data_IF_417185092409
#
_entry.id   IF_417185092409
#
_cell.length_a   1.000
_cell.length_b   1.000
_cell.length_c   1.000
_cell.angle_alpha   90.00
_cell.angle_beta   90.00
_cell.angle_gamma   90.00
#
_symmetry.space_group_name_H-M   'P 1'
#
loop_
_entity.id
_entity.type
_entity.pdbx_description
1 polymer ?
#
# COMPACT_ATOMS: atom_id res chain seq x y z
N UNK A 1 11.80 -43.88 -38.55
CA UNK A 1 11.76 -42.27 -38.60
C UNK A 1 10.06 -42.43 -38.35
N UNK A 2 10.00 -42.13 -37.07
CA UNK A 2 8.47 -42.05 -36.41
C UNK A 2 8.29 -40.37 -35.59
N UNK A 3 7.31 -40.27 -35.48
CA UNK A 3 6.85 -38.63 -35.07
C UNK A 3 6.93 -38.70 -33.26
N UNK A 4 6.96 -37.86 -32.96
CA UNK A 4 7.23 -37.48 -31.37
C UNK A 4 5.80 -37.14 -31.57
N UNK A 5 4.88 -37.16 -30.30
CA UNK A 5 3.86 -36.86 -29.77
C UNK A 5 3.50 -37.63 -28.04
N UNK A 6 4.04 -36.34 -26.92
CA UNK A 6 4.65 -37.32 -26.09
C UNK A 6 4.15 -36.02 -24.52
N UNK A 7 2.87 -36.24 -23.90
CA UNK A 7 2.60 -35.67 -23.62
C UNK A 7 3.20 -35.60 -21.77
N UNK A 8 3.00 -34.47 -21.06
CA UNK A 8 3.08 -34.55 -19.52
C UNK A 8 3.81 -34.65 -18.51
N UNK A 9 4.41 -33.83 -17.91
CA UNK A 9 4.64 -34.00 -16.67
C UNK A 9 5.92 -34.19 -15.88
N UNK A 10 6.68 -33.83 -15.65
CA UNK A 10 7.77 -33.90 -14.16
C UNK A 10 8.62 -32.89 -13.90
N UNK A 11 7.55 -31.54 -13.98
CA UNK A 11 8.36 -30.41 -12.98
C UNK A 11 8.87 -30.80 -11.25
N UNK A 12 10.19 -31.55 -11.47
CA UNK A 12 10.43 -31.65 -9.74
C UNK A 12 10.65 -29.91 -9.40
N UNK A 13 9.74 -30.60 -8.20
CA UNK A 13 10.51 -30.19 -6.86
C UNK A 13 11.87 -30.62 -6.59
N UNK A 14 12.92 -29.26 -5.83
CA UNK A 14 13.59 -29.09 -4.38
C UNK A 14 13.00 -28.77 -3.51
N UNK A 15 12.98 -29.92 -2.54
CA UNK A 15 12.53 -28.94 -0.95
C UNK A 15 13.71 -28.72 -0.09
N UNK A 16 13.90 -28.13 0.91
CA UNK A 16 14.51 -27.58 1.97
C UNK A 16 15.92 -26.95 1.30
N UNK A 17 16.19 -25.49 1.63
CA UNK A 17 17.25 -24.97 1.94
C UNK A 17 17.12 -23.84 3.23
N UNK A 18 16.99 -24.45 4.04
CA UNK A 18 17.67 -23.49 5.28
C UNK A 18 16.77 -22.09 5.63
N UNK A 19 16.20 -21.84 6.97
CA UNK A 19 16.60 -20.83 7.65
C UNK A 19 18.01 -20.56 8.57
N UNK A 20 18.47 -19.36 7.42
CA UNK A 20 20.28 -18.89 8.13
C UNK A 20 19.39 -18.07 9.19
N UNK A 21 19.25 -18.46 10.46
CA UNK A 21 19.46 -17.39 11.73
C UNK A 21 20.83 -17.19 11.75
N UNK A 22 21.31 -15.99 11.45
CA UNK A 22 22.52 -15.21 11.49
C UNK A 22 22.02 -14.83 12.75
N UNK A 23 22.47 -15.73 13.84
CA UNK A 23 23.01 -15.21 15.18
C UNK A 23 24.87 -15.08 14.87
N UNK A 24 24.94 -13.96 14.57
CA UNK A 24 26.50 -13.33 14.97
C UNK A 24 26.35 -12.01 15.66
N UNK A 25 25.89 -12.49 16.96
CA UNK A 25 26.20 -11.49 18.00
C UNK A 25 27.87 -11.07 18.55
N UNK A 26 28.35 -10.34 17.94
CA UNK A 26 29.65 -9.71 18.25
C UNK A 26 29.90 -8.01 18.15
N UNK A 27 29.61 -7.36 19.50
CA UNK A 27 29.15 -6.30 19.86
C UNK A 27 29.39 -5.56 18.92
N UNK A 28 28.54 -4.59 18.30
CA UNK A 28 29.15 -3.41 17.21
C UNK A 28 27.79 -2.58 17.41
N UNK A 29 28.78 -1.25 18.27
CA UNK A 29 27.39 -0.07 18.20
C UNK A 29 25.79 -0.51 17.46
N UNK A 30 25.10 -0.62 17.84
CA UNK A 30 23.45 -1.14 17.18
C UNK A 30 22.82 0.23 16.95
N UNK A 31 23.32 0.37 15.87
CA UNK A 31 22.86 0.93 14.44
C UNK A 31 21.65 0.26 13.75
N UNK A 32 21.12 0.02 14.61
CA UNK A 32 19.76 -1.09 14.04
C UNK A 32 19.05 0.29 12.39
N UNK A 33 19.17 -0.10 11.71
CA UNK A 33 18.80 0.11 10.37
C UNK A 33 17.62 0.64 10.59
N UNK A 34 17.37 1.89 10.68
CA UNK A 34 16.06 2.41 11.58
C UNK A 34 14.93 1.92 9.60
N UNK A 35 14.45 1.06 10.03
CA UNK A 35 13.10 0.66 8.99
C UNK A 35 12.47 1.94 8.81
N UNK A 36 12.31 2.63 7.64
CA UNK A 36 11.68 3.44 7.22
C UNK A 36 10.44 3.37 6.57
N UNK A 37 9.31 3.67 7.25
CA UNK A 37 7.75 3.07 6.05
C UNK A 37 8.33 3.57 4.64
N UNK A 38 7.56 3.05 3.47
CA UNK A 38 7.81 2.82 2.33
C UNK A 38 7.20 4.13 2.00
N UNK A 39 7.88 5.42 0.96
CA UNK A 39 7.01 6.28 0.49
C UNK A 39 6.46 6.23 -0.82
N UNK A 40 5.63 6.82 -1.41
CA UNK A 40 5.38 6.71 -2.78
C UNK A 40 5.69 7.86 -3.25
N UNK A 41 6.40 7.51 -4.46
CA UNK A 41 7.01 8.43 -5.60
C UNK A 41 5.45 9.38 -5.70
N UNK A 42 5.60 10.74 -6.34
CA UNK A 42 4.25 11.54 -7.55
C UNK A 42 3.67 10.70 -8.50
N UNK A 43 4.70 10.09 -9.25
CA UNK A 43 3.92 9.07 -10.17
C UNK A 43 3.29 7.94 -9.44
N UNK A 44 3.56 7.60 -8.54
CA UNK A 44 2.85 5.88 -8.35
C UNK A 44 1.70 6.21 -7.47
N UNK A 45 1.80 7.73 -6.46
CA UNK A 45 0.27 8.18 -6.40
C UNK A 45 -0.72 8.63 -8.09
N UNK A 46 -0.09 9.05 -8.80
CA UNK A 46 -0.74 9.36 -9.58
C UNK A 46 -1.83 8.10 -9.88
N UNK A 47 -0.51 6.86 -10.52
CA UNK A 47 -1.27 5.95 -10.89
C UNK A 47 -2.15 4.94 -9.54
N UNK A 48 -1.60 5.71 -8.25
CA UNK A 48 -2.74 5.01 -7.34
C UNK A 48 -4.36 5.57 -7.03
N UNK A 49 -4.22 6.97 -7.92
CA UNK A 49 -5.59 7.66 -7.72
C UNK A 49 -6.08 7.29 -9.36
N UNK A 50 -5.52 7.00 -10.19
CA UNK A 50 -6.05 6.15 -11.51
C UNK A 50 -6.25 5.03 -11.08
N UNK A 51 -5.85 3.83 -10.46
CA UNK A 51 -6.66 2.49 -10.62
C UNK A 51 -7.75 3.14 -9.25
N UNK A 52 -7.71 3.15 -8.76
CA UNK A 52 -8.87 3.64 -7.09
C UNK A 52 -9.98 4.04 -8.14
N UNK A 53 -10.14 5.18 -8.71
CA UNK A 53 -11.49 5.60 -9.53
C UNK A 53 -11.66 4.50 -11.01
N UNK A 54 -11.42 3.24 -11.26
CA UNK A 54 -11.82 1.87 -12.33
C UNK A 54 -12.11 1.02 -11.44
N UNK A 55 -11.27 0.57 -10.53
CA UNK A 55 -11.65 -0.45 -9.75
C UNK A 55 -12.79 -0.35 -8.56
N UNK A 56 -12.52 0.90 -7.70
CA UNK A 56 -12.95 0.76 -6.41
C UNK A 56 -14.64 0.94 -6.38
N UNK A 57 -15.37 0.47 -5.46
CA UNK A 57 -16.78 0.30 -5.51
C UNK A 57 -17.36 1.57 -5.22
N UNK A 58 -16.65 2.55 -4.88
CA UNK A 58 -17.16 4.00 -4.14
C UNK A 58 -16.09 5.17 -5.01
N UNK A 59 -15.60 5.01 -6.58
CA UNK A 59 -14.27 5.66 -6.97
C UNK A 59 -14.54 7.39 -6.42
N UNK A 60 -15.44 7.66 -6.32
CA UNK A 60 -15.47 8.72 -5.75
C UNK A 60 -14.95 9.25 -4.52
N UNK A 61 -15.67 8.36 -3.71
CA UNK A 61 -15.21 8.66 -2.38
C UNK A 61 -13.57 7.90 -2.18
N UNK A 62 -13.07 6.81 -3.12
CA UNK A 62 -11.70 6.47 -2.45
C UNK A 62 -10.92 7.50 -3.13
N UNK A 63 -10.97 7.92 -3.93
CA UNK A 63 -10.36 8.50 -4.98
C UNK A 63 -10.45 9.91 -4.09
N UNK A 64 -11.21 10.43 -3.43
CA UNK A 64 -11.75 11.39 -2.16
C UNK A 64 -10.45 11.36 -1.30
N UNK A 65 -10.18 10.34 -0.59
CA UNK A 65 -9.90 10.05 0.88
C UNK A 65 -8.42 9.60 0.39
N UNK A 66 -8.04 9.07 -0.94
CA UNK A 66 -6.48 8.76 -1.06
C UNK A 66 -5.79 10.96 -1.13
N UNK A 67 -6.70 11.46 -1.72
CA UNK A 67 -6.28 13.03 -1.76
C UNK A 67 -5.80 13.66 -0.63
N UNK A 68 -7.21 13.30 0.59
CA UNK A 68 -7.22 13.89 2.13
C UNK A 68 -6.08 13.40 2.20
N UNK A 69 -5.72 11.94 2.56
CA UNK A 69 -4.65 11.69 3.11
C UNK A 69 -3.21 11.65 2.98
N UNK A 70 -3.30 12.08 1.69
CA UNK A 70 -2.03 12.35 1.00
C UNK A 70 -1.65 13.79 0.82
N UNK A 71 -2.32 15.03 1.27
CA UNK A 71 -2.39 16.52 1.54
C UNK A 71 -2.18 16.53 2.89
N UNK A 72 -3.01 16.22 3.56
CA UNK A 72 -2.90 16.37 5.09
C UNK A 72 -2.49 15.54 5.94
N UNK A 73 -1.76 14.53 5.34
CA UNK A 73 -1.03 13.24 6.00
C UNK A 73 -1.93 12.65 7.53
N UNK A 74 -3.55 12.90 7.48
CA UNK A 74 -4.12 11.90 8.33
C UNK A 74 -3.99 10.80 8.16
N UNK A 75 -4.28 9.96 9.58
CA UNK A 75 -4.19 8.81 9.50
C UNK A 75 -5.31 7.51 9.30
N UNK A 76 -5.43 6.61 8.36
CA UNK A 76 -6.62 5.66 8.23
C UNK A 76 -7.57 6.00 9.34
N UNK A 77 -6.94 5.64 10.66
CA UNK A 77 -8.21 5.64 11.65
C UNK A 77 -8.79 6.99 11.99
N UNK A 78 -8.07 8.11 11.96
CA UNK A 78 -8.62 9.64 11.98
C UNK A 78 -9.51 9.93 10.85
N UNK A 79 -9.39 9.86 9.47
CA UNK A 79 -10.20 9.56 8.76
C UNK A 79 -11.47 8.80 8.49
N UNK A 80 -11.71 7.78 9.11
CA UNK A 80 -12.54 7.02 9.90
C UNK A 80 -13.56 7.40 10.45
N UNK A 81 -13.30 8.42 11.22
CA UNK A 81 -14.14 9.31 12.01
C UNK A 81 -14.02 10.52 11.63
N UNK A 82 -13.85 11.07 10.36
CA UNK A 82 -14.21 12.29 9.65
C UNK A 82 -15.94 12.35 9.26
N UNK A 83 -16.32 13.24 9.58
CA UNK A 83 -18.13 13.84 9.22
C UNK A 83 -18.52 14.90 8.69
N UNK A 84 -19.34 14.69 7.96
CA UNK A 84 -19.58 16.32 7.00
C UNK A 84 -19.64 17.67 8.03
N UNK A 85 -20.18 17.14 9.10
CA UNK A 85 -19.94 18.55 10.13
C UNK A 85 -18.69 18.82 10.25
N UNK A 86 -18.05 18.39 10.37
CA UNK A 86 -16.33 18.48 10.54
C UNK A 86 -15.79 19.69 9.20
N UNK A 87 -16.32 19.23 7.68
CA UNK A 87 -15.78 19.58 6.90
C UNK A 87 -17.14 21.11 6.66
N UNK A 88 -18.32 21.14 7.05
CA UNK A 88 -18.95 22.29 6.17
C UNK A 88 -20.13 22.22 7.11
N UNK A 89 -20.33 23.20 7.08
CA UNK A 89 -21.55 24.38 7.85
C UNK A 89 -22.62 23.43 7.37
N UNK A 90 -23.99 23.50 8.02
CA UNK A 90 -25.28 23.31 7.95
C UNK A 90 -25.58 24.25 6.71
N UNK A 91 -25.03 25.13 6.12
CA UNK A 91 -25.29 25.47 5.13
C UNK A 91 -24.76 25.09 3.47
N UNK A 92 -24.09 23.98 4.01
CA UNK A 92 -22.94 23.64 2.91
C UNK A 92 -21.91 24.11 2.31
N UNK A 93 -21.75 25.36 3.22
CA UNK A 93 -20.60 26.20 2.93
C UNK A 93 -18.96 25.80 3.37
N UNK A 94 -18.24 25.59 2.87
CA UNK A 94 -16.72 24.76 3.04
C UNK A 94 -16.13 25.54 4.81
N UNK A 95 -16.22 24.81 5.47
CA UNK A 95 -15.46 25.58 7.25
C UNK A 95 -14.27 26.01 7.10
N UNK A 96 -13.73 27.36 7.10
CA UNK A 96 -12.65 27.87 6.76
C UNK A 96 -11.32 26.90 8.06
N UNK A 97 -10.20 26.38 7.41
CA UNK A 97 -9.09 26.40 8.55
C UNK A 97 -9.31 27.59 9.48
N UNK A 98 -8.91 27.05 10.76
CA UNK A 98 -8.91 27.88 12.01
C UNK A 98 -7.33 28.30 12.22
#
# INVERSE_FOLDING_TARGET
MWANIGSVLLFRRPLASSLRIARDSSLSPMTASIRRAASLRSGQFKHLIRVASVTGRLPERDVMLFWLTHTTGVRITELALLEVTDVLYPSGAIKPEV
#
